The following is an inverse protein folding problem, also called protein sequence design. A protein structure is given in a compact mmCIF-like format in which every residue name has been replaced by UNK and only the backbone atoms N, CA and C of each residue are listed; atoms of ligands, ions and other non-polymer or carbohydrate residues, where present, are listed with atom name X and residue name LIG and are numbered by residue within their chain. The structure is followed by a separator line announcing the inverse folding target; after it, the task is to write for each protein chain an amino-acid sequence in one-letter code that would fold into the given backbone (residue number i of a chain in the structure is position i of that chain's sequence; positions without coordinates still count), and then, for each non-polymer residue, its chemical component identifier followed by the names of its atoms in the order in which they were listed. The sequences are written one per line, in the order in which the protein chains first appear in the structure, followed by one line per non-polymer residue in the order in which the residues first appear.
data_IF_014247688798
#
_entry.id   IF_014247688798
#
_cell.length_a   1.000
_cell.length_b   1.000
_cell.length_c   1.000
_cell.angle_alpha   90.00
_cell.angle_beta   90.00
_cell.angle_gamma   90.00
#
_symmetry.space_group_name_H-M   'P 1'
#
loop_
_entity.id
_entity.type
_entity.pdbx_description
1 polymer ?
#
# COMPACT_ATOMS: atom_id res chain seq x y z
N UNK A 1 3.84 2.06 -9.06
CA UNK A 1 3.33 2.87 -8.42
C UNK A 1 1.72 3.48 -9.20
N UNK A 2 1.08 3.17 -7.96
CA UNK A 2 -0.45 4.07 -8.71
C UNK A 2 -0.99 4.83 -7.33
N UNK A 3 -1.24 5.99 -7.55
CA UNK A 3 -1.57 7.30 -6.65
C UNK A 3 -3.49 7.37 -7.15
N UNK A 4 -3.89 7.28 -5.98
CA UNK A 4 -5.44 7.55 -6.40
C UNK A 4 -5.45 8.76 -5.30
N UNK A 5 -6.94 9.68 -5.60
CA UNK A 5 -6.94 10.57 -5.29
C UNK A 5 -8.35 10.97 -5.40
N UNK A 6 -9.24 11.01 -4.33
CA UNK A 6 -10.57 11.64 -4.19
C UNK A 6 -10.59 12.71 -3.69
N UNK A 7 -11.46 13.81 -4.65
CA UNK A 7 -11.71 14.52 -4.25
C UNK A 7 -13.24 14.62 -3.69
N UNK A 8 -13.70 15.35 -2.52
CA UNK A 8 -14.99 15.17 -2.37
C UNK A 8 -15.10 16.94 -2.80
N UNK A 9 -17.05 16.90 -3.02
CA UNK A 9 -17.16 18.53 -3.55
C UNK A 9 -18.65 18.54 -2.99
N UNK A 10 -18.78 18.72 -2.06
CA UNK A 10 -20.27 18.97 -1.44
C UNK A 10 -20.01 20.82 -0.68
N UNK A 11 -18.73 21.22 -0.71
CA UNK A 11 -18.84 22.75 -0.12
C UNK A 11 -17.02 23.15 -0.58
N UNK A 12 -16.62 24.57 -1.06
CA UNK A 12 -15.69 24.53 -1.46
C UNK A 12 -13.94 24.73 -0.84
N UNK A 13 -14.13 24.29 0.24
CA UNK A 13 -12.92 24.42 1.01
C UNK A 13 -12.49 22.77 1.68
N UNK A 14 -13.20 21.68 1.08
CA UNK A 14 -12.97 20.19 1.69
C UNK A 14 -11.76 19.96 0.61
N UNK A 15 -10.81 19.01 1.61
CA UNK A 15 -9.63 18.59 0.81
C UNK A 15 -9.77 17.81 0.04
N UNK A 16 -8.73 16.94 -0.76
CA UNK A 16 -8.40 15.90 -0.93
C UNK A 16 -7.47 14.89 -0.27
N UNK A 17 -8.52 13.62 -0.54
CA UNK A 17 -8.12 12.24 0.28
C UNK A 17 -7.04 11.93 -0.69
N UNK A 18 -6.30 10.94 -0.33
CA UNK A 18 -4.87 10.61 -0.76
C UNK A 18 -4.75 9.53 -0.45
N UNK A 19 -4.90 8.21 -1.76
CA UNK A 19 -4.89 6.91 -0.85
C UNK A 19 -3.76 6.33 -2.29
N UNK A 20 -2.72 5.75 -1.73
CA UNK A 20 -1.33 5.03 -2.38
C UNK A 20 -1.12 3.59 -2.70
N UNK A 21 -1.28 3.53 -3.82
CA UNK A 21 -0.77 1.86 -3.93
C UNK A 21 0.61 1.80 -4.51
N UNK A 22 1.05 1.01 -4.01
CA UNK A 22 2.74 0.80 -4.49
C UNK A 22 2.93 -1.09 -4.69
N UNK A 23 3.87 -0.48 -5.71
CA UNK A 23 4.18 -2.37 -6.07
C UNK A 23 5.64 -2.44 -5.41
N UNK A 24 5.72 -3.68 -5.69
CA UNK A 24 7.57 -3.71 -5.04
C UNK A 24 8.52 -4.60 -6.33
N UNK A 25 7.88 -3.95 -7.87
CA UNK A 25 8.80 -4.44 -8.83
C UNK A 25 10.25 -3.78 -9.17
N UNK A 26 10.56 -2.80 -7.72
CA UNK A 26 12.18 -2.30 -7.86
C UNK A 26 12.94 -3.16 -6.94
N UNK A 27 12.24 -3.96 -5.61
CA UNK A 27 12.95 -4.71 -4.94
C UNK A 27 12.91 -6.30 -5.67
N UNK A 28 11.76 -6.81 -6.55
CA UNK A 28 11.27 -8.03 -6.35
C UNK A 28 10.96 -8.32 -7.71
N UNK A 29 11.45 -8.34 -8.53
CA UNK A 29 11.02 -8.79 -10.32
C UNK A 29 10.55 -9.91 -10.35
N UNK A 30 9.22 -10.88 -10.63
CA UNK A 30 8.87 -11.98 -10.73
C UNK A 30 9.95 -12.73 -12.33
N UNK A 31 9.99 -11.88 -13.21
CA UNK A 31 11.01 -12.62 -14.11
C UNK A 31 12.32 -13.24 -13.91
N UNK A 32 12.89 -12.29 -12.85
CA UNK A 32 13.93 -13.06 -12.16
C UNK A 32 13.75 -14.75 -11.36
N UNK A 33 12.65 -14.36 -10.85
CA UNK A 33 12.67 -15.68 -10.24
C UNK A 33 12.25 -17.07 -11.00
N UNK A 34 11.41 -17.00 -12.24
CA UNK A 34 11.62 -17.95 -12.80
C UNK A 34 12.80 -18.90 -13.37
N UNK A 35 13.88 -18.36 -13.07
CA UNK A 35 15.15 -18.78 -13.74
C UNK A 35 15.87 -19.17 -12.17
N UNK A 36 15.21 -18.85 -11.12
CA UNK A 36 15.98 -19.00 -9.53
C UNK A 36 15.92 -20.22 -9.01
N UNK A 37 14.79 -21.00 -9.34
CA UNK A 37 14.13 -22.41 -8.83
C UNK A 37 13.58 -21.91 -7.55
N UNK A 38 13.06 -20.66 -7.24
CA UNK A 38 12.18 -20.22 -6.33
C UNK A 38 11.10 -20.50 -6.49
N UNK A 39 10.13 -21.57 -5.17
CA UNK A 39 8.58 -21.68 -5.55
C UNK A 39 7.74 -19.96 -5.88
N UNK A 40 6.69 -20.70 -6.80
CA UNK A 40 5.59 -19.17 -7.02
C UNK A 40 5.15 -18.84 -5.79
N UNK A 41 4.60 -19.77 -4.74
CA UNK A 41 4.06 -19.06 -3.67
C UNK A 41 4.94 -18.16 -2.56
N UNK A 42 6.36 -18.48 -2.80
CA UNK A 42 7.50 -18.32 -1.77
C UNK A 42 7.68 -16.80 -2.29
N UNK A 43 7.56 -16.77 -4.19
CA UNK A 43 8.33 -15.56 -5.12
C UNK A 43 7.06 -14.94 -4.55
N UNK A 44 5.45 -14.83 -4.83
CA UNK A 44 4.34 -13.97 -4.08
C UNK A 44 4.58 -13.43 -2.88
N UNK A 45 5.02 -13.77 -1.77
CA UNK A 45 5.61 -13.40 -0.68
C UNK A 45 6.33 -12.47 -0.16
N UNK A 46 6.96 -12.59 -1.52
CA UNK A 46 8.73 -11.94 -1.02
C UNK A 46 8.09 -10.59 -1.83
N UNK A 47 7.69 -10.72 -3.00
CA UNK A 47 6.84 -9.82 -3.92
C UNK A 47 6.02 -8.62 -3.01
N UNK A 48 4.72 -9.21 -1.86
CA UNK A 48 4.14 -9.11 -1.08
C UNK A 48 4.57 -7.88 0.10
N UNK A 49 6.11 -8.61 0.30
CA UNK A 49 6.69 -7.89 1.71
C UNK A 49 7.15 -6.66 0.86
N UNK A 50 8.00 -6.89 -0.20
CA UNK A 50 8.86 -5.55 -1.08
C UNK A 50 8.03 -4.60 -1.28
N UNK A 51 6.55 -4.25 -1.18
CA UNK A 51 5.34 -3.66 -1.60
C UNK A 51 5.14 -2.95 -0.11
N UNK A 52 5.72 -3.90 1.32
CA UNK A 52 5.74 -3.01 2.77
C UNK A 52 6.84 -2.28 2.99
N UNK A 53 8.01 -2.78 2.24
CA UNK A 53 9.33 -2.07 2.64
C UNK A 53 9.24 -1.04 1.63
N UNK A 54 8.65 -0.54 0.54
CA UNK A 54 8.25 0.81 -0.40
C UNK A 54 7.75 1.38 0.44
N UNK A 55 6.23 0.96 1.20
CA UNK A 55 5.51 1.63 1.82
C UNK A 55 5.77 2.53 2.88
N UNK A 56 6.75 1.59 3.54
CA UNK A 56 7.45 1.96 4.61
C UNK A 56 8.46 3.79 4.37
N UNK A 57 9.18 3.68 3.68
CA UNK A 57 9.71 4.42 2.79
C UNK A 57 9.45 5.83 2.20
N UNK A 58 8.28 5.47 1.83
CA UNK A 58 7.24 6.33 1.51
C UNK A 58 6.78 7.07 2.47
N UNK A 59 6.31 6.52 3.61
CA UNK A 59 5.62 7.24 5.04
C UNK A 59 6.33 7.85 5.21
N UNK A 60 7.94 7.32 5.59
CA UNK A 60 8.91 8.87 6.19
C UNK A 60 9.52 9.93 5.27
N UNK A 61 8.83 9.46 4.07
CA UNK A 61 9.48 10.98 2.88
C UNK A 61 8.50 11.40 3.13
N UNK A 62 7.28 11.50 3.42
CA UNK A 62 5.93 12.20 3.66
C UNK A 62 6.03 13.09 4.82
N UNK A 63 5.92 12.06 6.09
CA UNK A 63 6.62 12.34 7.85
C UNK A 63 7.56 13.84 7.31
N UNK A 64 8.62 13.65 6.80
CA UNK A 64 10.16 14.60 7.11
C UNK A 64 9.07 15.98 6.38
N UNK A 65 8.13 15.69 5.29
CA UNK A 65 7.59 16.94 4.62
C UNK A 65 6.22 17.70 5.38
N UNK A 66 6.35 17.22 6.81
CA UNK A 66 5.30 17.37 7.69
C UNK A 66 3.79 16.93 7.70
N UNK A 67 4.29 15.85 6.27
CA UNK A 67 2.50 14.97 6.04
C UNK A 67 2.39 14.13 6.83
N UNK A 68 1.01 13.76 7.43
CA UNK A 68 0.58 12.70 8.42
C UNK A 68 0.29 11.69 6.84
N UNK A 69 1.60 10.12 7.06
CA UNK A 69 0.80 8.96 6.41
C UNK A 69 0.76 8.21 7.36
N UNK A 70 0.05 6.58 6.63
CA UNK A 70 -0.37 5.83 7.49
C UNK A 70 -0.11 4.43 6.45
N UNK A 71 0.84 3.59 6.62
CA UNK A 71 0.62 2.08 6.04
C UNK A 71 -0.10 1.33 6.28
N UNK A 72 -1.00 0.78 5.66
CA UNK A 72 -1.64 -0.38 5.79
C UNK A 72 -1.83 -1.49 4.72
N UNK A 73 -1.51 -3.21 5.25
CA UNK A 73 -1.24 -4.15 4.80
C UNK A 73 -2.26 -5.26 4.95
N UNK A 74 -2.31 -5.32 3.55
CA UNK A 74 -3.40 -6.86 3.69
C UNK A 74 -2.85 -7.96 4.09
N UNK A 75 -1.29 -7.98 4.30
CA UNK A 75 -0.41 -9.37 5.38
C UNK A 75 -0.26 -8.01 6.72
N UNK A 76 -0.81 -9.57 7.68
CA UNK A 76 -0.46 -8.83 9.18
C UNK A 76 0.68 -9.13 9.38
N UNK A 77 1.82 -7.73 9.55
CA UNK A 77 2.95 -7.50 9.79
C UNK A 77 2.87 -7.08 11.13
N UNK A 78 3.14 -7.53 12.14
CA UNK A 78 2.75 -6.93 13.10
C UNK A 78 4.15 -6.28 13.62
N UNK A 79 4.02 -4.94 14.40
CA UNK A 79 5.10 -4.00 14.45
C UNK A 79 5.51 -3.28 13.59
N UNK A 80 4.88 -3.41 12.21
CA UNK A 80 5.58 -2.60 11.07
C UNK A 80 4.70 -2.19 10.56
N UNK A 81 3.24 -2.23 10.84
CA UNK A 81 2.41 -1.42 9.51
C UNK A 81 0.87 -1.93 10.29
N UNK A 82 -0.69 -1.25 10.11
CA UNK A 82 -1.60 -1.22 10.64
C UNK A 82 -1.14 -2.83 9.54
N UNK A 83 -2.81 -3.19 10.29
CA UNK A 83 -3.67 -4.20 8.87
C UNK A 83 -4.61 -3.59 8.36
N UNK A 84 -4.93 -4.14 7.21
CA UNK A 84 -6.01 -3.11 6.18
C UNK A 84 -7.11 -3.29 6.82
N UNK A 85 -7.69 -2.64 7.46
CA UNK A 85 -9.67 -2.70 7.82
C UNK A 85 -9.85 -1.55 7.13
N UNK A 86 -11.02 -1.54 6.09
CA UNK A 86 -11.74 -0.52 5.15
C UNK A 86 -12.29 0.62 6.09
N UNK A 87 -12.53 0.14 6.98
CA UNK A 87 -13.16 0.99 7.98
C UNK A 87 -12.55 2.38 8.54
N UNK A 88 -11.26 1.41 9.11
CA UNK A 88 -9.90 2.57 9.24
C UNK A 88 -9.40 3.52 8.62
N UNK A 89 -8.95 2.65 6.92
CA UNK A 89 -8.57 3.10 5.48
C UNK A 89 -9.86 4.62 5.29
N UNK A 90 -10.86 4.55 5.59
CA UNK A 90 -11.69 5.90 5.50
C UNK A 90 -11.57 6.66 6.93
N UNK A 91 -11.09 6.14 8.33
CA UNK A 91 -11.48 7.13 8.93
C UNK A 91 -10.13 7.69 9.13
N UNK A 92 -8.52 7.38 8.44
CA UNK A 92 -7.60 7.95 7.93
C UNK A 92 -7.56 8.97 7.06
N UNK A 93 -8.43 8.96 5.46
CA UNK A 93 -8.49 9.49 4.62
C UNK A 93 -9.83 10.49 4.96
N UNK A 94 -10.81 10.57 5.90
CA UNK A 94 -11.22 11.20 6.38
C UNK A 94 -10.80 12.72 7.55
N UNK A 95 -9.87 12.02 7.81
CA UNK A 95 -8.72 13.03 8.78
C UNK A 95 -8.08 13.50 8.26
N UNK A 96 -7.73 13.94 6.68
CA UNK A 96 -7.29 13.85 5.81
C UNK A 96 -5.29 13.53 6.49
N UNK A 97 -5.59 12.10 6.43
CA UNK A 97 -3.62 11.94 6.09
C UNK A 97 -4.51 10.62 5.34
N UNK A 98 -2.54 10.62 4.99
CA UNK A 98 -2.26 9.93 3.50
C UNK A 98 -2.07 8.66 3.45
N UNK A 99 -3.08 7.98 2.89
CA UNK A 99 -3.45 5.98 3.45
C UNK A 99 -2.44 5.39 2.33
N UNK A 100 -1.23 5.05 2.56
CA UNK A 100 -0.55 3.33 2.22
C UNK A 100 -1.22 2.91 1.89
N UNK A 101 -1.63 1.48 0.87
CA UNK A 101 -1.75 0.20 0.81
C UNK A 101 -0.85 -0.37 0.36
N UNK A 102 -0.15 -1.75 1.30
CA UNK A 102 1.05 -2.39 1.01
C UNK A 102 0.25 -4.02 0.92
N UNK A 103 0.85 -4.60 0.81
CA UNK A 103 1.00 -6.22 0.66
C UNK A 103 0.01 -6.58 -0.90
N UNK A 104 -0.42 -5.91 -1.72
CA UNK A 104 -1.47 -5.97 -2.18
C UNK A 104 -2.75 -6.96 -1.82
N UNK A 105 -3.43 -7.59 -2.36
CA UNK A 105 -4.52 -8.64 -1.47
C UNK A 105 -4.03 -9.29 -0.41
N UNK A 106 -3.45 -9.23 0.30
CA UNK A 106 -2.90 -10.18 0.92
C UNK A 106 -3.04 -11.83 0.65
N UNK A 107 -3.39 -12.21 -0.84
CA UNK A 107 -3.70 -13.64 -1.08
C UNK A 107 -2.26 -13.72 -2.23
N UNK A 108 -1.59 -14.47 -2.14
CA UNK A 108 -0.76 -15.43 -3.01
C UNK A 108 -0.98 -15.22 -4.15
N UNK A 109 -0.90 -15.02 -5.21
CA UNK A 109 -0.95 -14.93 -7.00
C UNK A 109 -1.97 -13.71 -6.94
N UNK A 110 -3.03 -13.37 -6.43
CA UNK A 110 -3.38 -12.70 -6.97
C UNK A 110 -3.20 -10.85 -6.30
N UNK A 111 -2.30 -10.15 -7.22
CA UNK A 111 -1.95 -8.78 -6.77
C UNK A 111 -2.44 -7.61 -7.07
N UNK A 112 -3.81 -7.76 -7.92
CA UNK A 112 -4.65 -6.91 -7.86
C UNK A 112 -5.44 -6.18 -7.05
N UNK A 113 -5.20 -5.23 -6.45
CA UNK A 113 -6.28 -4.18 -5.55
C UNK A 113 -7.45 -3.72 -6.06
N UNK A 114 -7.46 -3.33 -7.01
CA UNK A 114 -8.47 -2.63 -8.31
C UNK A 114 -10.16 -3.04 -7.50
N UNK A 115 -10.31 -4.06 -7.17
CA UNK A 115 -11.71 -4.80 -6.90
C UNK A 115 -12.02 -5.12 -5.44
N UNK A 116 -11.63 -3.87 -4.33
CA UNK A 116 -12.00 -3.81 -3.12
C UNK A 116 -12.01 -3.03 -2.18
N UNK A 117 -12.48 -1.66 -3.51
CA UNK A 117 -12.79 -0.44 -2.95
C UNK A 117 -13.80 -0.19 -3.83
#
# INVERSE_FOLDING_TARGET
MIIWLRKYNQFPNDGIELGIVIGGGNIFRGEGLAQSGIDRVTGDQMGMLATIINALAIQDALERQGMYARVMSALKVNEVCEDYIRRRATRHLEKGRITIFAAGTGIPILQRIQQLL
#
